data_IF_298379086252
#
_entry.id   IF_298379086252
#
_cell.length_a   1.000
_cell.length_b   1.000
_cell.length_c   1.000
_cell.angle_alpha   90.00
_cell.angle_beta   90.00
_cell.angle_gamma   90.00
#
_symmetry.space_group_name_H-M   'P 1'
#
loop_
_entity.id
_entity.type
_entity.pdbx_description
1 polymer ?
#
# COMPACT_ATOMS: atom_id res chain seq x y z
N UNK A 1 11.10 5.56 0.59
CA UNK A 1 9.29 5.53 1.40
C UNK A 1 8.65 6.66 0.94
N UNK A 2 7.52 6.27 0.86
CA UNK A 2 6.40 7.18 0.52
C UNK A 2 5.94 8.11 2.02
N UNK A 3 7.06 9.37 2.00
CA UNK A 3 6.29 10.45 3.39
C UNK A 3 5.03 10.44 3.49
N UNK A 4 4.31 10.55 2.53
CA UNK A 4 2.91 10.93 2.84
C UNK A 4 2.12 9.66 3.47
N UNK A 5 2.68 8.72 2.85
CA UNK A 5 2.13 7.43 2.94
C UNK A 5 2.35 7.39 4.70
N UNK A 6 3.94 7.31 4.98
CA UNK A 6 4.11 7.24 6.66
C UNK A 6 3.00 8.18 7.45
N UNK A 7 3.22 9.72 7.01
CA UNK A 7 2.35 10.46 7.78
C UNK A 7 0.96 10.22 8.01
N UNK A 8 0.27 9.29 7.11
CA UNK A 8 -1.09 9.19 7.07
C UNK A 8 -1.01 7.77 7.97
N UNK A 9 0.33 7.24 8.25
CA UNK A 9 -0.40 6.46 9.19
C UNK A 9 0.00 6.46 10.93
N UNK A 10 1.31 7.58 10.53
CA UNK A 10 1.63 8.34 12.41
C UNK A 10 0.19 8.94 12.50
N UNK A 11 -0.37 9.28 11.36
CA UNK A 11 -1.87 10.48 11.66
C UNK A 11 -2.48 9.65 12.13
N UNK A 12 -2.63 8.09 12.47
CA UNK A 12 -3.98 7.26 12.68
C UNK A 12 -4.91 6.97 11.64
N UNK A 13 -4.32 7.36 10.20
CA UNK A 13 -4.95 6.55 9.07
C UNK A 13 -5.31 5.04 8.84
N UNK A 14 -5.93 4.69 8.28
CA UNK A 14 -6.43 2.90 8.53
C UNK A 14 -5.04 2.63 7.05
N UNK A 15 -4.88 1.67 7.38
CA UNK A 15 -3.87 0.81 6.26
C UNK A 15 -4.56 -0.65 5.89
N UNK A 16 -4.13 -0.66 4.84
CA UNK A 16 -5.34 -1.92 3.89
C UNK A 16 -4.20 -2.18 2.36
N UNK A 17 -4.14 -3.54 2.67
CA UNK A 17 -2.87 -4.19 2.02
C UNK A 17 -4.06 -5.02 0.88
N UNK A 18 -2.87 -4.27 -0.43
CA UNK A 18 -3.76 -5.26 -1.43
C UNK A 18 -2.80 -6.02 -1.95
N UNK A 19 -3.11 -7.16 -2.52
CA UNK A 19 -2.01 -8.34 -3.62
C UNK A 19 -2.35 -8.73 -4.72
N UNK A 20 -0.99 -8.74 -5.46
CA UNK A 20 -1.49 -8.96 -6.38
C UNK A 20 -1.45 -10.41 -6.73
N UNK A 21 -1.94 -10.84 -8.37
CA UNK A 21 -1.64 -9.89 -9.00
C UNK A 21 -2.94 -9.49 -9.29
N UNK A 22 -2.66 -7.99 -9.74
CA UNK A 22 -4.09 -6.97 -9.84
C UNK A 22 -3.25 -6.13 -10.93
N UNK A 23 -4.34 -6.21 -12.12
CA UNK A 23 -3.91 -5.49 -13.11
C UNK A 23 -4.51 -3.63 -12.90
N UNK A 24 -5.36 -3.49 -11.86
CA UNK A 24 -5.82 -2.65 -11.65
C UNK A 24 -4.60 -1.93 -10.41
N UNK A 25 -3.86 -2.58 -9.97
CA UNK A 25 -3.29 -1.63 -9.45
C UNK A 25 -1.64 -1.87 -9.65
N UNK A 26 -1.51 -2.32 -10.76
CA UNK A 26 -0.31 -2.65 -11.44
C UNK A 26 1.21 -3.43 -10.77
N UNK A 27 -0.16 -4.47 -10.29
CA UNK A 27 0.82 -5.75 -9.08
C UNK A 27 0.98 -6.93 -10.35
N UNK A 28 2.21 -7.50 -9.90
CA UNK A 28 2.25 -8.76 -10.09
C UNK A 28 2.34 -9.96 -9.40
N UNK A 29 1.81 -10.66 -9.79
CA UNK A 29 2.05 -12.14 -8.86
C UNK A 29 3.52 -11.86 -8.09
N UNK A 30 2.92 -11.99 -6.39
CA UNK A 30 3.58 -12.28 -5.29
C UNK A 30 4.03 -10.58 -5.00
N UNK A 31 3.26 -9.86 -5.11
CA UNK A 31 3.43 -8.45 -4.69
C UNK A 31 2.57 -7.88 -4.18
N UNK A 32 2.72 -6.71 -3.71
CA UNK A 32 0.93 -6.24 -2.72
C UNK A 32 2.18 -4.83 -2.32
N UNK A 33 0.70 -4.43 -1.89
CA UNK A 33 1.26 -2.97 -1.95
C UNK A 33 0.22 -2.20 -0.58
N UNK A 34 0.65 -1.50 0.52
CA UNK A 34 -0.46 -0.82 1.05
C UNK A 34 -0.72 0.31 0.84
N UNK A 35 -1.61 0.66 1.29
CA UNK A 35 -2.71 2.09 1.21
C UNK A 35 -2.98 2.88 2.35
N UNK A 36 -3.06 3.72 2.95
CA UNK A 36 -3.38 4.33 3.93
C UNK A 36 -4.37 5.73 3.66
N UNK A 37 -5.43 5.11 4.16
CA UNK A 37 -6.53 6.09 4.15
C UNK A 37 -6.70 7.03 5.31
N UNK A 38 -7.21 8.62 4.83
CA UNK A 38 -7.26 9.32 6.23
C UNK A 38 -8.36 10.22 5.60
N UNK A 39 -9.11 10.76 5.99
CA UNK A 39 -9.85 11.96 5.88
C UNK A 39 -10.23 12.44 4.22
N UNK A 40 -10.79 11.02 4.20
CA UNK A 40 -11.46 10.59 2.51
C UNK A 40 -10.11 10.56 1.19
N UNK A 41 -8.47 10.44 1.82
CA UNK A 41 -7.61 10.57 0.79
C UNK A 41 -6.78 9.67 1.09
N UNK A 42 -6.77 8.93 0.18
CA UNK A 42 -5.85 7.63 -0.14
C UNK A 42 -4.67 8.04 -0.05
N UNK A 43 -3.48 7.32 0.49
CA UNK A 43 -1.80 7.47 0.26
C UNK A 43 -1.76 5.99 -0.59
N UNK A 44 -0.88 6.32 -1.55
CA UNK A 44 0.01 4.87 -1.87
C UNK A 44 1.39 4.33 -0.87
N UNK A 45 1.63 3.24 -0.48
CA UNK A 45 2.68 3.34 -0.33
C UNK A 45 3.69 2.44 -0.93
N UNK A 46 4.30 1.67 -0.47
CA UNK A 46 5.61 0.93 -1.62
C UNK A 46 4.88 -0.43 -1.88
N UNK A 47 5.37 -0.36 -3.74
CA UNK A 47 5.30 -1.40 -3.90
C UNK A 47 6.60 -2.70 -3.32
N UNK A 48 6.05 -3.56 -2.99
CA UNK A 48 6.47 -4.78 -2.20
C UNK A 48 6.49 -6.30 -2.49
N UNK A 49 7.83 -6.43 -3.14
CA UNK A 49 7.37 -8.12 -2.99
C UNK A 49 7.38 -9.81 -2.08
N UNK A 50 6.31 -9.75 -2.31
CA UNK A 50 6.20 -10.97 -0.93
C UNK A 50 7.18 -11.77 -1.52
N UNK A 51 7.80 -12.50 -0.67
CA UNK A 51 9.07 -13.73 -0.87
C UNK A 51 8.60 -14.54 -0.23
N UNK A 52 8.68 -15.97 -0.88
CA UNK A 52 8.31 -17.04 -0.84
C UNK A 52 9.47 -17.89 -0.50
N UNK A 53 9.84 -18.74 0.34
CA UNK A 53 10.94 -19.77 0.21
C UNK A 53 10.55 -21.09 0.06
#
# INVERSE_FOLDING_TARGET
MPAAFERCVSSGGRVRTVTGPSKKHGLKAGEYVRYCTLDNKTYRGEVRRKETK
#
